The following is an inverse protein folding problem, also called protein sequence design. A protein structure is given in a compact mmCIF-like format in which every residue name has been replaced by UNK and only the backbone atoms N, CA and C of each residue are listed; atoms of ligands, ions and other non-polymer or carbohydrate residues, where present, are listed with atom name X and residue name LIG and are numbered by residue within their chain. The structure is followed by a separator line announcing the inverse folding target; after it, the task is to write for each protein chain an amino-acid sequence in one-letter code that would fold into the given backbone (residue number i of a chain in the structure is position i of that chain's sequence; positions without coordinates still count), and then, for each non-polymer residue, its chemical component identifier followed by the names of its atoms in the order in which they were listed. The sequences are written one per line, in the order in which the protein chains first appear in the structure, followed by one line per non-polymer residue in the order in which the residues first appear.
data_IF_543413465929
#
_entry.id   IF_543413465929
#
_cell.length_a   1.000
_cell.length_b   1.000
_cell.length_c   1.000
_cell.angle_alpha   90.00
_cell.angle_beta   90.00
_cell.angle_gamma   90.00
#
_symmetry.space_group_name_H-M   'P 1'
#
loop_
_entity.id
_entity.type
_entity.pdbx_description
1 polymer ?
#
# COMPACT_ATOMS: atom_id res chain seq x y z
N UNK A 1 4.82 2.26 -10.25
CA UNK A 1 3.31 2.68 -10.01
C UNK A 1 3.01 3.28 -11.78
N UNK A 2 3.27 4.28 -11.72
CA UNK A 2 2.88 5.72 -12.74
C UNK A 2 3.61 5.06 -13.91
N UNK A 3 4.74 4.39 -14.44
CA UNK A 3 4.89 3.83 -15.84
C UNK A 3 4.14 2.52 -16.06
N UNK A 4 3.60 1.80 -14.71
CA UNK A 4 2.92 0.47 -15.53
C UNK A 4 1.22 0.99 -15.23
N UNK A 5 0.98 2.20 -14.92
CA UNK A 5 -0.49 2.73 -15.08
C UNK A 5 -0.46 3.59 -16.23
N UNK A 6 0.77 4.16 -17.31
CA UNK A 6 0.84 4.31 -18.67
C UNK A 6 0.95 3.66 -19.05
N UNK A 7 0.70 2.20 -19.34
CA UNK A 7 1.01 0.98 -20.18
C UNK A 7 2.31 0.93 -20.35
N UNK A 8 3.85 1.38 -19.75
CA UNK A 8 4.76 0.80 -19.68
C UNK A 8 5.43 -0.32 -19.78
N UNK A 9 4.44 -1.34 -18.69
CA UNK A 9 4.72 -2.40 -18.38
C UNK A 9 4.25 -3.03 -17.25
N UNK A 10 4.62 -3.57 -16.36
CA UNK A 10 4.72 -4.74 -15.43
C UNK A 10 5.27 -4.17 -13.76
N UNK A 11 4.48 -4.16 -12.96
CA UNK A 11 5.22 -3.26 -11.58
C UNK A 11 4.76 -4.58 -10.44
N UNK A 12 5.74 -4.47 -9.28
CA UNK A 12 5.53 -5.26 -8.11
C UNK A 12 4.94 -4.25 -7.25
N UNK A 13 3.67 -4.40 -7.04
CA UNK A 13 3.02 -3.53 -6.27
C UNK A 13 2.64 -3.70 -4.79
N UNK A 14 3.01 -3.09 -3.79
CA UNK A 14 2.40 -3.36 -2.35
C UNK A 14 1.21 -2.71 -2.04
N UNK A 15 0.67 -3.87 -1.17
CA UNK A 15 -0.51 -3.46 -0.98
C UNK A 15 -0.57 -2.91 0.47
N UNK A 16 -1.38 -1.74 1.38
CA UNK A 16 -2.34 -1.26 0.36
C UNK A 16 -2.28 -0.36 -0.35
N UNK A 17 -0.67 0.34 -0.38
CA UNK A 17 -0.69 1.47 -1.33
C UNK A 17 -0.84 1.57 -2.81
N UNK A 18 -0.97 0.21 -3.33
CA UNK A 18 -1.47 0.13 -4.49
C UNK A 18 -3.04 0.10 -4.99
N UNK A 19 -3.81 0.12 -3.76
CA UNK A 19 -5.20 -0.55 -3.72
C UNK A 19 -6.26 0.83 -4.57
N UNK A 20 -5.89 1.71 -4.42
CA UNK A 20 -6.63 3.45 -5.03
C UNK A 20 -5.90 2.95 -6.91
N UNK A 21 -5.22 2.71 -6.99
CA UNK A 21 -4.37 2.70 -8.37
C UNK A 21 -5.69 1.11 -9.03
N UNK A 22 -5.93 0.19 -7.79
CA UNK A 22 -6.60 -1.06 -8.51
C UNK A 22 -8.14 -0.59 -8.76
N UNK A 23 -8.23 0.03 -7.45
CA UNK A 23 -10.32 0.45 -7.31
C UNK A 23 -10.54 1.28 -8.74
N UNK A 24 -9.17 2.54 -8.73
CA UNK A 24 -9.91 3.46 -9.98
C UNK A 24 -9.68 2.58 -11.39
N UNK A 25 -9.01 1.17 -11.37
CA UNK A 25 -9.03 0.72 -12.67
C UNK A 25 -7.90 1.31 -13.52
N UNK A 26 -7.45 1.77 -12.85
CA UNK A 26 -5.68 2.42 -13.40
C UNK A 26 -4.42 1.29 -13.68
N UNK A 27 -4.96 0.17 -12.88
CA UNK A 27 -4.20 -0.94 -12.73
C UNK A 27 -5.05 -2.23 -12.49
N UNK A 28 -4.31 -3.37 -13.02
CA UNK A 28 -4.94 -4.42 -13.08
C UNK A 28 -4.05 -5.50 -12.61
N UNK A 29 -4.49 -6.43 -12.16
CA UNK A 29 -3.77 -7.81 -11.37
C UNK A 29 -3.32 -8.59 -13.06
N UNK A 30 -2.52 -8.69 -13.64
CA UNK A 30 -1.81 -9.82 -14.91
C UNK A 30 -1.95 -10.92 -14.27
N UNK A 31 -1.21 -11.47 -13.28
CA UNK A 31 -1.58 -12.80 -12.89
C UNK A 31 -2.36 -13.31 -10.85
N UNK A 32 -2.57 -14.26 -11.25
CA UNK A 32 -3.34 -14.77 -9.81
C UNK A 32 -1.92 -14.47 -8.91
N UNK A 33 -0.79 -14.08 -8.67
CA UNK A 33 -0.32 -14.25 -7.55
C UNK A 33 -0.25 -13.16 -6.53
N UNK A 34 -0.39 -13.47 -5.48
CA UNK A 34 0.07 -12.69 -3.94
C UNK A 34 0.73 -12.95 -3.14
N UNK A 35 1.75 -12.41 -2.89
CA UNK A 35 3.36 -12.75 -2.07
C UNK A 35 3.04 -12.16 -0.78
N UNK A 36 2.32 -12.58 0.09
CA UNK A 36 2.49 -11.79 1.78
C UNK A 36 4.35 -12.22 2.25
N UNK A 37 4.61 -10.63 2.80
CA UNK A 37 5.56 -10.54 3.47
C UNK A 37 5.64 -10.41 4.58
N UNK A 38 6.28 -10.32 5.44
CA UNK A 38 6.47 -10.14 6.44
C UNK A 38 7.29 -8.20 6.52
N UNK A 39 7.17 -7.39 5.96
CA UNK A 39 7.67 -6.16 5.32
C UNK A 39 6.62 -5.22 5.82
N UNK A 40 6.88 -4.21 6.73
CA UNK A 40 6.22 -3.17 6.75
C UNK A 40 6.20 -1.66 7.15
N UNK A 41 5.82 -0.68 7.17
CA UNK A 41 6.48 0.35 7.66
C UNK A 41 6.98 0.87 9.18
N UNK A 42 8.28 1.33 9.18
CA UNK A 42 8.68 1.63 10.59
C UNK A 42 8.58 3.56 11.02
N UNK A 43 8.11 3.81 11.87
CA UNK A 43 8.86 5.13 12.30
C UNK A 43 9.48 5.32 13.15
N UNK A 44 11.14 5.95 12.79
CA UNK A 44 12.11 5.25 13.49
C UNK A 44 12.81 7.27 13.75
N UNK A 45 13.02 6.86 15.44
CA UNK A 45 12.91 8.42 15.97
C UNK A 45 14.45 7.86 16.82
N UNK A 46 15.20 9.15 17.02
CA UNK A 46 16.61 8.86 17.74
C UNK A 46 15.94 8.58 19.43
N UNK A 47 16.93 7.72 19.62
CA UNK A 47 16.43 7.06 21.48
C UNK A 47 16.14 8.37 22.80
N UNK A 48 16.74 9.33 22.27
CA UNK A 48 16.40 10.53 23.46
C UNK A 48 14.90 10.83 23.24
N UNK A 49 14.51 10.98 21.86
CA UNK A 49 13.09 11.67 21.51
C UNK A 49 11.65 10.58 21.98
N UNK A 50 11.77 9.41 21.95
CA UNK A 50 10.97 8.39 22.42
C UNK A 50 10.10 9.21 23.07
N UNK A 51 10.35 9.58 24.13
CA UNK A 51 9.77 9.86 25.30
C UNK A 51 8.72 11.35 25.19
N UNK A 52 8.74 12.23 23.38
CA UNK A 52 8.52 13.17 23.00
C UNK A 52 6.67 12.88 22.85
N UNK A 53 6.02 14.07 23.74
CA UNK A 53 4.20 13.77 23.70
C UNK A 53 3.85 13.66 22.34
N UNK A 54 4.64 14.47 21.50
CA UNK A 54 4.50 15.06 20.07
C UNK A 54 4.63 13.97 19.26
N UNK A 55 5.85 12.67 19.41
CA UNK A 55 6.26 11.72 19.02
C UNK A 55 4.94 10.79 18.74
N UNK A 56 4.69 10.33 20.21
CA UNK A 56 3.59 10.02 20.62
C UNK A 56 2.36 9.97 19.73
N UNK A 57 1.94 11.38 19.69
CA UNK A 57 0.91 12.01 19.21
C UNK A 57 1.11 11.81 17.76
N UNK A 58 1.84 11.96 17.14
CA UNK A 58 2.05 11.73 15.23
C UNK A 58 2.42 10.19 15.20
N UNK A 59 2.61 9.47 16.03
CA UNK A 59 2.47 8.06 16.03
C UNK A 59 1.51 7.56 15.76
N UNK A 60 0.62 7.80 17.00
CA UNK A 60 -0.75 7.49 16.86
C UNK A 60 -1.60 7.91 15.84
N UNK A 61 -1.41 8.91 15.82
CA UNK A 61 -2.37 10.10 14.29
C UNK A 61 -1.89 9.04 13.30
N UNK A 62 -0.70 8.76 12.81
CA UNK A 62 -0.59 7.91 11.60
C UNK A 62 -0.91 6.77 11.60
N UNK A 63 -1.37 5.97 12.61
CA UNK A 63 -1.91 4.50 12.94
C UNK A 63 -3.27 4.85 12.18
N UNK A 64 -4.00 5.95 12.74
CA UNK A 64 -5.58 6.38 12.28
C UNK A 64 -5.37 6.48 10.37
N UNK A 65 -4.14 6.80 10.13
CA UNK A 65 -4.07 7.19 8.83
C UNK A 65 -3.83 5.96 7.74
N UNK A 66 -3.58 4.60 8.69
CA UNK A 66 -3.02 2.98 8.40
C UNK A 66 -4.34 2.44 8.35
N UNK A 67 -5.20 2.61 9.04
CA UNK A 67 -6.75 2.01 9.36
C UNK A 67 -7.14 2.57 8.40
N UNK A 68 -7.45 3.52 8.27
CA UNK A 68 -8.13 4.30 7.45
C UNK A 68 -7.77 4.34 5.70
N UNK A 69 -6.67 3.45 5.52
CA UNK A 69 -6.37 3.22 4.29
C UNK A 69 -7.39 2.45 2.96
N UNK A 70 -7.89 3.04 1.98
CA UNK A 70 -8.95 2.82 1.32
C UNK A 70 -8.85 0.88 1.22
N UNK A 71 -9.49 0.00 1.41
CA UNK A 71 -9.10 -1.47 0.90
C UNK A 71 -9.45 -1.56 -0.25
N UNK A 72 -9.20 -2.93 -0.70
CA UNK A 72 -9.86 -3.27 -2.33
C UNK A 72 -11.10 -2.95 -2.38
N UNK A 73 -12.02 -3.01 -3.22
CA UNK A 73 -13.00 -2.41 -3.32
C UNK A 73 -13.90 -3.73 -3.73
N UNK A 74 -12.82 -4.90 -4.65
CA UNK A 74 -13.33 -5.89 -5.15
C UNK A 74 -12.08 -6.94 -4.90
N UNK A 75 -12.34 -8.35 -4.76
CA UNK A 75 -11.29 -9.62 -4.73
C UNK A 75 -10.03 -9.18 -5.89
N UNK A 76 -8.96 -9.26 -5.87
CA UNK A 76 -7.72 -9.39 -7.01
C UNK A 76 -8.37 -10.32 -8.14
N UNK A 77 -8.89 -10.00 -9.18
CA UNK A 77 -9.39 -10.31 -10.48
C UNK A 77 -8.20 -10.67 -11.29
N UNK A 78 -7.86 -11.37 -11.81
CA UNK A 78 -6.57 -11.66 -12.62
C UNK A 78 -7.34 -11.51 -13.92
N UNK A 79 -6.64 -10.49 -14.78
CA UNK A 79 -7.28 -10.55 -16.42
C UNK A 79 -6.92 -11.65 -16.87
N UNK A 80 -8.09 -11.72 -17.58
CA UNK A 80 -8.55 -13.41 -18.00
C UNK A 80 -8.73 -13.17 -19.67
N UNK A 81 -7.54 -13.14 -20.36
CA UNK A 81 -7.63 -12.97 -22.01
C UNK A 81 -7.33 -14.33 -22.27
N UNK A 82 -7.81 -15.13 -22.51
CA UNK A 82 -7.99 -16.19 -23.92
C UNK A 82 -7.29 -17.20 -23.21
#
# INVERSE_FOLDING_TARGET
MKAASDGLGIALALLPTANSWINDGRLVTPFPWQFQTEKGYWLVTPKYNQHKPEIAALSEWLQTLFENIPRLNRPLQTFNSL
#
